data_IF_277279725535
#
_entry.id   IF_277279725535
#
_cell.length_a   1.000
_cell.length_b   1.000
_cell.length_c   1.000
_cell.angle_alpha   90.00
_cell.angle_beta   90.00
_cell.angle_gamma   90.00
#
_symmetry.space_group_name_H-M   'P 1'
#
loop_
_entity.id
_entity.type
_entity.pdbx_description
1 polymer ?
#
# COMPACT_ATOMS: atom_id res chain seq x y z
N UNK A 1 3.29 4.08 0.84
CA UNK A 1 3.25 5.35 1.47
C UNK A 1 3.74 6.52 0.10
N UNK A 2 4.92 5.90 -0.08
CA UNK A 2 5.86 6.85 -0.88
C UNK A 2 4.40 7.78 -2.62
N UNK A 3 3.85 6.66 -2.69
CA UNK A 3 3.38 7.68 -4.10
C UNK A 3 2.16 9.17 -3.20
N UNK A 4 1.96 8.51 -2.09
CA UNK A 4 1.41 9.89 -1.55
C UNK A 4 1.80 10.77 -1.13
N UNK A 5 3.20 10.52 -0.39
CA UNK A 5 4.58 11.56 -0.15
C UNK A 5 4.41 12.06 -1.77
N UNK A 6 4.60 11.49 -2.41
CA UNK A 6 5.12 12.34 -3.34
C UNK A 6 4.17 12.75 -4.91
N UNK A 7 3.23 12.88 -4.16
CA UNK A 7 2.03 13.01 -5.23
C UNK A 7 1.55 12.67 -6.37
N UNK A 8 1.90 11.34 -6.62
CA UNK A 8 2.15 10.64 -7.49
C UNK A 8 3.34 10.85 -8.77
N UNK A 9 4.49 11.70 -8.25
CA UNK A 9 5.55 11.40 -9.06
C UNK A 9 6.29 10.20 -9.07
N UNK A 10 6.41 9.66 -7.92
CA UNK A 10 6.53 7.99 -7.75
C UNK A 10 5.70 7.22 -7.27
N UNK A 11 4.95 6.58 -8.75
CA UNK A 11 3.93 5.44 -8.69
C UNK A 11 4.00 4.28 -7.78
N UNK A 12 3.07 3.89 -6.92
CA UNK A 12 3.25 2.61 -6.75
C UNK A 12 3.13 1.44 -8.00
N UNK A 13 4.36 0.25 -7.73
CA UNK A 13 3.97 -0.36 -9.18
C UNK A 13 3.33 -1.54 -9.03
N UNK A 14 2.27 -1.97 -9.86
CA UNK A 14 1.25 -3.13 -10.24
C UNK A 14 2.04 -4.27 -10.69
N UNK A 15 2.21 -5.24 -9.69
CA UNK A 15 2.88 -6.45 -10.01
C UNK A 15 2.27 -7.55 -9.10
N UNK A 16 2.73 -8.89 -10.05
CA UNK A 16 2.18 -10.05 -10.20
C UNK A 16 3.03 -11.08 -9.96
N UNK A 17 3.01 -12.49 -9.23
CA UNK A 17 4.05 -13.31 -9.75
C UNK A 17 3.34 -14.44 -10.25
N UNK A 18 3.90 -14.88 -11.16
CA UNK A 18 3.69 -16.29 -11.97
C UNK A 18 4.47 -17.50 -11.43
N UNK A 19 3.89 -18.49 -11.75
CA UNK A 19 4.63 -19.83 -11.00
C UNK A 19 4.94 -20.71 -12.64
N UNK A 20 6.06 -21.27 -12.61
CA UNK A 20 6.49 -22.09 -13.78
C UNK A 20 6.41 -23.24 -13.67
N UNK A 21 5.98 -24.23 -12.54
CA UNK A 21 6.20 -25.17 -11.86
C UNK A 21 7.78 -25.69 -11.09
N UNK A 22 8.47 -24.24 -11.16
CA UNK A 22 9.97 -24.75 -10.68
C UNK A 22 9.60 -24.25 -8.69
N UNK A 23 10.76 -24.34 -7.98
CA UNK A 23 10.37 -24.13 -6.70
C UNK A 23 11.03 -22.30 -6.69
N UNK A 24 10.58 -21.28 -5.98
CA UNK A 24 10.74 -20.35 -6.15
C UNK A 24 11.10 -19.50 -4.47
N UNK A 25 11.86 -19.21 -4.01
CA UNK A 25 12.17 -18.04 -3.02
C UNK A 25 12.21 -16.64 -3.10
N UNK A 26 11.36 -16.19 -2.19
CA UNK A 26 11.70 -14.25 -2.32
C UNK A 26 11.67 -14.33 -0.92
N UNK A 27 12.76 -12.96 -0.74
CA UNK A 27 12.67 -12.61 0.86
C UNK A 27 12.38 -11.30 0.46
N UNK A 28 11.15 -10.38 0.90
CA UNK A 28 11.05 -9.38 0.83
C UNK A 28 11.61 -8.60 1.94
N UNK A 29 11.64 -6.98 1.75
CA UNK A 29 12.49 -6.30 3.05
C UNK A 29 11.28 -4.98 2.35
N UNK A 30 10.69 -4.47 3.71
CA UNK A 30 9.58 -3.35 3.53
C UNK A 30 9.85 -2.27 4.22
N UNK A 31 9.86 -1.10 4.07
CA UNK A 31 10.52 0.22 4.90
C UNK A 31 9.27 0.82 5.02
N UNK A 32 8.78 0.86 6.11
CA UNK A 32 7.75 2.12 6.84
C UNK A 32 8.03 3.31 7.50
N UNK A 33 7.29 4.11 7.64
CA UNK A 33 7.74 5.07 8.86
C UNK A 33 7.40 4.78 9.99
N UNK A 34 7.40 5.68 10.83
CA UNK A 34 6.33 4.87 12.44
C UNK A 34 5.25 5.09 12.34
N UNK A 35 4.63 4.51 13.05
CA UNK A 35 2.99 4.01 12.85
C UNK A 35 2.35 5.21 13.06
N UNK A 36 2.65 6.12 14.04
CA UNK A 36 2.13 7.70 14.27
C UNK A 36 2.59 8.98 12.98
N UNK A 37 3.89 8.52 12.38
CA UNK A 37 4.18 9.62 11.11
C UNK A 37 2.90 9.54 10.03
N UNK A 38 2.32 11.06 10.40
CA UNK A 38 1.53 11.65 9.06
C UNK A 38 2.05 11.76 7.95
N UNK A 39 1.68 11.00 6.84
CA UNK A 39 1.76 10.77 5.46
C UNK A 39 0.78 11.95 5.16
N UNK A 40 1.58 13.08 4.55
CA UNK A 40 0.83 14.08 3.81
C UNK A 40 2.30 14.60 2.45
N UNK A 41 1.10 15.14 1.79
CA UNK A 41 1.94 15.39 0.53
C UNK A 41 3.09 16.38 0.74
N UNK A 42 4.34 16.08 0.27
CA UNK A 42 5.83 17.23 0.63
C UNK A 42 5.55 18.25 -0.18
N UNK A 43 5.98 19.46 0.44
CA UNK A 43 6.64 20.52 -0.10
C UNK A 43 6.85 20.77 -1.41
N UNK A 44 8.18 19.83 -1.39
CA UNK A 44 8.33 19.99 -3.03
C UNK A 44 7.81 19.22 -4.07
N UNK A 45 6.72 18.74 -3.61
CA UNK A 45 5.66 17.44 -4.78
C UNK A 45 4.13 18.10 -5.16
N UNK A 46 4.02 19.41 -4.39
CA UNK A 46 2.64 19.95 -4.73
C UNK A 46 3.40 21.37 -5.25
N UNK A 47 2.31 22.03 -5.85
CA UNK A 47 2.19 23.82 -6.25
C UNK A 47 0.87 24.01 -6.17
N UNK A 48 0.39 25.52 -6.59
CA UNK A 48 -1.28 26.03 -7.09
C UNK A 48 -1.31 25.01 -8.43
N UNK A 49 -0.53 25.21 -9.22
CA UNK A 49 -1.11 23.73 -10.33
C UNK A 49 -1.21 22.51 -10.05
N UNK A 50 -0.76 21.78 -8.89
CA UNK A 50 -0.61 20.26 -8.55
C UNK A 50 -0.83 20.71 -7.15
N UNK A 51 -2.36 20.55 -6.94
CA UNK A 51 -2.41 20.39 -5.18
C UNK A 51 -2.43 18.66 -4.82
N UNK A 52 -2.12 18.85 -3.58
CA UNK A 52 -2.23 17.73 -3.09
C UNK A 52 -3.55 16.73 -3.22
N UNK A 53 -3.06 15.42 -3.76
CA UNK A 53 -4.05 14.62 -4.19
C UNK A 53 -4.91 13.78 -3.51
N UNK A 54 -4.13 13.41 -2.25
CA UNK A 54 -4.50 12.87 -1.21
C UNK A 54 -4.57 13.37 0.06
N UNK A 55 -5.64 13.25 1.33
CA UNK A 55 -6.03 13.70 2.25
C UNK A 55 -4.95 13.03 2.95
N UNK A 56 -3.92 13.86 4.42
CA UNK A 56 -3.28 13.37 5.22
C UNK A 56 -4.16 12.08 5.80
N UNK A 57 -2.74 11.16 5.82
CA UNK A 57 -3.29 9.92 7.20
C UNK A 57 -2.00 9.63 7.89
N UNK A 58 -2.73 8.47 8.64
CA UNK A 58 -1.26 8.25 9.55
C UNK A 58 -0.70 7.06 9.31
N UNK A 59 0.45 6.69 9.12
CA UNK A 59 1.18 5.09 8.66
C UNK A 59 -0.39 3.86 9.19
N UNK A 60 -0.04 3.93 10.36
CA UNK A 60 -1.01 2.58 10.86
C UNK A 60 -2.48 2.83 10.41
N UNK A 61 -3.00 4.19 10.24
CA UNK A 61 -4.11 3.63 9.21
C UNK A 61 -3.83 3.20 8.12
N UNK A 62 -3.34 3.89 7.30
CA UNK A 62 -3.20 3.35 6.09
C UNK A 62 -2.90 1.60 5.84
N UNK A 63 -1.76 1.30 6.65
CA UNK A 63 -1.64 -0.15 6.81
C UNK A 63 -2.72 -1.22 7.18
N UNK A 64 -3.16 -0.48 7.93
CA UNK A 64 -4.72 -1.23 8.46
C UNK A 64 -5.83 -0.79 7.35
N UNK A 65 -6.19 -0.19 6.37
CA UNK A 65 -6.56 -0.29 5.14
C UNK A 65 -6.16 -1.23 4.42
N UNK A 66 -4.79 -1.48 3.81
CA UNK A 66 -4.37 -1.69 2.65
C UNK A 66 -4.46 -3.33 3.42
N UNK A 67 -4.33 -3.66 3.97
CA UNK A 67 -4.11 -5.07 5.03
C UNK A 67 -5.74 -5.72 4.63
N UNK A 68 -7.04 -4.75 5.37
CA UNK A 68 -7.81 -5.20 4.98
C UNK A 68 -8.42 -5.55 3.30
N UNK A 69 -8.08 -4.24 2.84
CA UNK A 69 -8.39 -4.34 0.78
C UNK A 69 -7.66 -5.83 0.20
N UNK A 70 -6.28 -6.26 0.75
CA UNK A 70 -5.70 -7.28 0.51
C UNK A 70 -5.72 -8.60 0.58
N UNK A 71 -6.31 -8.77 2.09
CA UNK A 71 -6.65 -10.19 2.50
C UNK A 71 -7.73 -10.35 2.33
N UNK A 72 -8.07 -11.85 1.75
CA UNK A 72 -9.30 -12.24 1.24
C UNK A 72 -10.03 -12.68 3.07
N UNK A 73 -11.30 -11.92 3.13
CA UNK A 73 -12.16 -12.71 4.28
C UNK A 73 -12.39 -14.13 4.28
N UNK A 74 -11.61 -14.66 4.83
CA UNK A 74 -11.51 -16.29 5.14
C UNK A 74 -13.12 -16.86 5.86
N UNK A 75 -13.64 -16.13 6.29
CA UNK A 75 -15.01 -16.45 6.72
C UNK A 75 -15.73 -17.05 5.63
N UNK A 76 -15.37 -16.52 4.51
CA UNK A 76 -16.09 -16.73 3.18
C UNK A 76 -16.14 -18.39 2.66
N UNK A 77 -15.21 -18.66 2.70
CA UNK A 77 -14.47 -19.85 2.91
C UNK A 77 -15.02 -21.26 4.06
N UNK A 78 -15.80 -20.83 5.03
CA UNK A 78 -16.48 -21.75 5.92
C UNK A 78 -17.71 -22.54 6.09
N UNK A 79 -18.77 -21.76 4.74
CA UNK A 79 -19.76 -22.07 4.65
C UNK A 79 -19.73 -23.23 3.39
N UNK A 80 -18.70 -23.53 3.45
CA UNK A 80 -18.92 -24.93 2.13
C UNK A 80 -18.80 -26.46 2.86
N UNK A 81 -18.43 -26.43 4.05
CA UNK A 81 -18.42 -27.65 4.90
C UNK A 81 -19.85 -28.05 4.82
N UNK A 82 -20.50 -28.77 3.89
CA UNK A 82 -21.62 -30.14 4.03
C UNK A 82 -21.26 -30.94 4.25
#
# INVERSE_FOLDING_TARGET
MLERWSNCIFRSTLHRVVLDGRERYSIAYFVEPSHDCVVKCLPTCKSEANPPKFPPITCSAYLSQRYKDTHADLSSYSNSKT
#
